data_IF_763988529449
#
_entry.id   IF_763988529449
#
_cell.length_a   1.000
_cell.length_b   1.000
_cell.length_c   1.000
_cell.angle_alpha   90.00
_cell.angle_beta   90.00
_cell.angle_gamma   90.00
#
_symmetry.space_group_name_H-M   'P 1'
#
loop_
_entity.id
_entity.type
_entity.pdbx_description
1 polymer ?
#
# COMPACT_ATOMS: atom_id res chain seq x y z
N UNK A 1 -9.26 -11.73 -6.42
CA UNK A 1 -7.56 -11.34 -6.82
C UNK A 1 -7.70 -9.96 -7.32
N UNK A 2 -6.91 -8.84 -6.33
CA UNK A 2 -6.61 -7.68 -7.54
C UNK A 2 -5.10 -7.59 -8.13
N UNK A 3 -4.25 -8.66 -8.09
CA UNK A 3 -3.53 -9.01 -9.13
C UNK A 3 -3.93 -10.72 -10.26
N UNK A 4 -3.31 -10.58 -11.28
CA UNK A 4 -3.45 -11.46 -12.04
C UNK A 4 -2.17 -12.22 -11.63
N UNK A 5 -2.00 -14.11 -11.85
CA UNK A 5 -0.89 -14.90 -11.52
C UNK A 5 0.11 -14.06 -11.87
N UNK A 6 0.43 -13.79 -13.31
CA UNK A 6 1.75 -13.45 -13.86
C UNK A 6 1.98 -12.16 -12.73
N UNK A 7 1.02 -11.36 -12.93
CA UNK A 7 1.59 -9.89 -11.92
C UNK A 7 1.91 -10.60 -10.51
N UNK A 8 1.50 -11.24 -9.93
CA UNK A 8 1.90 -11.84 -8.66
C UNK A 8 2.71 -12.25 -8.53
N UNK A 9 3.49 -12.85 -9.67
CA UNK A 9 5.05 -13.59 -9.42
C UNK A 9 5.88 -13.17 -10.09
N UNK A 10 5.60 -11.97 -10.62
CA UNK A 10 6.55 -10.86 -11.18
C UNK A 10 6.40 -9.78 -9.57
N UNK A 11 5.68 -9.07 -8.94
CA UNK A 11 6.12 -8.76 -8.05
C UNK A 11 6.12 -9.12 -6.57
N UNK A 12 5.48 -10.24 -6.25
CA UNK A 12 5.84 -11.42 -5.25
C UNK A 12 7.35 -11.82 -5.04
N UNK A 13 8.60 -11.61 -5.78
CA UNK A 13 9.49 -12.44 -5.44
C UNK A 13 10.63 -11.97 -4.51
N UNK A 14 11.74 -12.84 -4.19
CA UNK A 14 12.62 -12.29 -3.18
C UNK A 14 13.78 -11.35 -3.92
N UNK A 15 13.47 -10.52 -2.85
CA UNK A 15 15.26 -9.47 -2.94
C UNK A 15 13.99 -7.87 -3.63
N UNK A 16 12.92 -8.24 -3.98
CA UNK A 16 12.13 -7.08 -3.94
C UNK A 16 12.11 -5.78 -2.60
N UNK A 17 11.91 -4.51 -2.46
CA UNK A 17 11.61 -3.80 -1.47
C UNK A 17 10.15 -3.40 -1.16
N UNK A 18 10.06 -2.89 0.20
CA UNK A 18 8.59 -2.76 0.21
C UNK A 18 8.39 -2.02 1.60
N UNK A 19 7.40 -1.09 1.94
CA UNK A 19 7.44 -0.27 2.72
C UNK A 19 6.11 -0.38 3.08
N UNK A 20 5.65 -0.94 4.66
CA UNK A 20 4.34 -0.61 5.23
C UNK A 20 4.18 0.50 6.15
N UNK A 21 3.30 1.36 5.54
CA UNK A 21 2.53 2.27 6.61
C UNK A 21 1.81 2.00 7.53
N UNK A 22 2.06 2.78 8.76
CA UNK A 22 0.79 2.49 9.60
C UNK A 22 0.80 0.71 10.10
N UNK A 23 2.05 -0.31 10.43
CA UNK A 23 2.52 -1.11 9.98
C UNK A 23 2.25 -2.19 11.02
N UNK A 24 1.92 -1.77 12.19
CA UNK A 24 1.83 -2.36 13.80
C UNK A 24 0.33 -3.12 13.78
N UNK A 25 -0.12 -4.41 14.29
CA UNK A 25 1.32 -4.88 14.70
C UNK A 25 1.94 -5.54 13.72
N UNK A 26 1.76 -5.83 12.48
CA UNK A 26 2.26 -6.38 11.03
C UNK A 26 2.23 -7.39 10.64
N UNK A 27 0.47 -7.49 10.39
CA UNK A 27 0.39 -8.22 9.16
C UNK A 27 0.35 -8.41 7.91
N UNK A 28 0.45 -7.37 7.11
CA UNK A 28 0.81 -6.77 5.84
C UNK A 28 2.41 -7.06 5.88
N UNK A 29 3.41 -6.62 7.04
CA UNK A 29 4.66 -6.37 6.98
C UNK A 29 5.00 -8.19 6.93
N UNK A 30 4.24 -8.51 7.69
CA UNK A 30 4.65 -10.42 7.46
C UNK A 30 4.02 -11.19 6.49
N UNK A 31 3.29 -10.75 5.38
CA UNK A 31 2.81 -11.35 4.54
C UNK A 31 3.83 -11.25 3.11
N UNK A 32 3.82 -10.23 3.43
CA UNK A 32 5.51 -9.56 2.16
C UNK A 32 6.82 -10.30 2.68
N UNK A 33 7.22 -10.31 3.80
CA UNK A 33 8.37 -10.46 4.36
C UNK A 33 8.29 -12.23 4.00
N UNK A 34 7.12 -13.31 3.74
CA UNK A 34 7.30 -14.48 3.88
C UNK A 34 7.71 -14.74 2.74
N UNK A 35 7.66 -13.48 1.27
CA UNK A 35 7.45 -14.12 -0.11
C UNK A 35 8.78 -13.45 -0.49
N UNK A 36 9.95 -13.03 1.13
CA UNK A 36 11.44 -12.60 0.76
C UNK A 36 11.48 -11.21 0.20
N UNK A 37 10.48 -10.27 0.69
CA UNK A 37 10.42 -8.94 -0.03
C UNK A 37 11.28 -8.92 1.38
N UNK A 38 12.31 -7.26 1.21
CA UNK A 38 12.92 -6.66 2.21
C UNK A 38 12.27 -5.37 2.84
N UNK A 39 11.42 -5.61 4.06
CA UNK A 39 10.45 -4.47 4.56
C UNK A 39 10.53 -3.27 5.72
N UNK A 40 10.01 -2.67 5.09
CA UNK A 40 10.40 -1.56 6.24
C UNK A 40 9.12 -1.05 6.41
N UNK A 41 8.82 -1.43 8.02
CA UNK A 41 7.55 -1.09 8.73
C UNK A 41 7.64 0.26 10.04
N UNK A 42 6.41 1.19 9.11
CA UNK A 42 6.43 2.45 9.61
C UNK A 42 5.41 2.76 10.59
N UNK A 43 5.77 2.55 11.79
CA UNK A 43 4.76 2.76 13.05
C UNK A 43 5.38 3.40 14.15
N UNK A 44 4.51 4.28 14.89
CA UNK A 44 5.10 4.15 16.32
C UNK A 44 4.68 2.99 17.37
N UNK A 45 3.55 2.38 17.15
CA UNK A 45 3.41 0.72 17.90
C UNK A 45 4.88 0.04 17.95
N UNK A 46 4.43 -1.29 18.22
CA UNK A 46 5.20 -2.30 18.61
C UNK A 46 4.85 -3.36 16.71
N UNK A 47 5.74 -3.80 16.87
CA UNK A 47 5.69 -4.68 16.01
C UNK A 47 5.55 -6.54 17.07
N UNK A 48 5.38 -7.34 16.41
CA UNK A 48 4.88 -8.91 16.84
C UNK A 48 6.45 -8.91 16.91
N UNK A 49 7.07 -9.34 18.12
CA UNK A 49 8.51 -10.01 18.58
C UNK A 49 8.78 -11.39 17.46
N UNK A 50 7.58 -11.75 17.78
CA UNK A 50 7.93 -13.19 16.39
C UNK A 50 8.38 -12.94 15.09
N UNK A 51 7.68 -11.93 14.42
CA UNK A 51 7.64 -11.01 13.02
C UNK A 51 9.14 -10.46 13.25
N UNK A 52 9.80 -10.32 13.99
CA UNK A 52 10.86 -9.41 13.74
C UNK A 52 12.13 -10.37 13.89
N UNK A 53 11.81 -11.28 14.61
CA UNK A 53 12.94 -12.33 14.72
C UNK A 53 13.26 -13.19 13.69
N UNK A 54 12.12 -13.27 13.09
CA UNK A 54 11.91 -14.62 11.88
C UNK A 54 12.49 -13.80 10.16
N UNK A 55 12.57 -12.79 10.15
CA UNK A 55 12.47 -12.03 8.72
C UNK A 55 13.57 -10.62 9.21
N UNK A 56 14.37 -9.74 8.12
CA UNK A 56 14.66 -9.32 8.41
C UNK A 56 14.06 -7.98 7.87
N UNK A 57 13.38 -7.40 9.13
CA UNK A 57 12.27 -6.28 8.72
C UNK A 57 13.10 -5.10 9.53
N UNK A 58 13.10 -4.05 8.83
CA UNK A 58 13.63 -2.75 10.21
C UNK A 58 12.17 -2.01 10.02
N UNK A 59 11.99 -1.71 11.42
CA UNK A 59 11.08 -1.35 12.01
C UNK A 59 11.44 0.56 12.55
N UNK A 60 10.77 1.14 11.72
CA UNK A 60 10.96 3.00 12.19
C UNK A 60 9.67 3.30 12.42
N UNK A 61 10.06 4.12 13.57
CA UNK A 61 9.28 4.30 14.68
C UNK A 61 9.24 6.57 14.04
N UNK A 62 7.64 6.47 13.42
CA UNK A 62 7.83 7.18 12.55
C UNK A 62 6.37 7.42 12.36
N UNK A 63 5.91 8.87 12.40
CA UNK A 63 4.15 8.99 11.61
C UNK A 63 4.49 8.36 9.70
N UNK A 64 3.19 7.58 9.63
CA UNK A 64 2.43 6.98 8.84
C UNK A 64 2.92 8.30 7.20
N UNK A 65 2.47 9.19 7.48
CA UNK A 65 1.97 10.55 6.67
C UNK A 65 3.34 11.34 6.04
N UNK A 66 4.26 11.70 7.31
CA UNK A 66 5.41 12.30 6.80
C UNK A 66 6.51 11.09 6.53
N UNK A 67 6.19 9.86 6.65
CA UNK A 67 7.84 9.44 6.40
C UNK A 67 7.67 9.41 5.32
N UNK A 68 9.44 9.60 4.68
CA UNK A 68 9.88 9.57 3.20
C UNK A 68 10.87 8.16 3.23
N UNK A 69 10.56 7.43 2.20
CA UNK A 69 11.77 6.10 2.17
C UNK A 69 13.39 7.34 1.50
N UNK A 70 14.28 6.44 2.04
CA UNK A 70 15.67 6.90 1.20
C UNK A 70 15.76 6.87 -0.49
N UNK A 71 15.24 5.49 -0.60
CA UNK A 71 15.25 5.24 -2.19
C UNK A 71 14.20 4.68 -2.45
N UNK A 72 13.73 4.56 -4.02
CA UNK A 72 12.44 3.88 -4.13
C UNK A 72 12.28 2.57 -4.25
N UNK A 73 11.06 1.96 -3.86
CA UNK A 73 10.45 0.87 -3.34
C UNK A 73 10.42 0.22 -4.21
N UNK A 74 9.77 -0.82 -4.34
CA UNK A 74 8.94 -1.71 -5.32
C UNK A 74 7.52 -2.11 -4.58
N UNK A 75 7.36 -1.79 -3.65
CA UNK A 75 5.89 -1.86 -2.70
C UNK A 75 5.84 -0.93 -1.98
N UNK A 76 4.73 -0.33 -1.96
CA UNK A 76 4.08 0.20 -0.21
C UNK A 76 2.41 -0.23 -0.13
N UNK A 77 2.45 -0.41 0.99
CA UNK A 77 1.45 -1.65 1.18
C UNK A 77 0.88 0.19 2.30
N UNK A 78 -0.28 -0.01 2.64
CA UNK A 78 -1.36 0.95 3.76
C UNK A 78 -2.39 0.40 4.19
N UNK A 79 -2.55 -0.12 5.45
CA UNK A 79 -4.21 -0.13 6.43
C UNK A 79 -4.06 0.40 7.57
N UNK A 80 -3.84 1.89 7.14
CA UNK A 80 -4.41 3.06 8.14
C UNK A 80 -5.88 3.16 8.85
N UNK A 81 -6.19 3.58 9.98
CA UNK A 81 -7.63 3.85 9.99
C UNK A 81 -8.01 5.23 9.75
N UNK A 82 -7.97 5.99 8.96
CA UNK A 82 -8.20 7.19 9.05
C UNK A 82 -9.08 7.61 7.66
N UNK A 83 -9.36 8.82 7.29
CA UNK A 83 -10.29 9.19 6.28
C UNK A 83 -9.91 9.06 5.25
N UNK A 84 -10.72 8.16 4.17
CA UNK A 84 -10.24 8.04 3.06
C UNK A 84 -9.21 9.05 2.19
N UNK A 85 -10.02 10.27 1.92
CA UNK A 85 -9.20 11.51 1.58
C UNK A 85 -7.63 11.68 2.03
N UNK A 86 -7.55 12.06 3.23
CA UNK A 86 -6.03 12.09 3.92
C UNK A 86 -5.38 10.35 3.52
N UNK A 87 -5.63 9.19 3.34
CA UNK A 87 -4.95 8.06 2.85
C UNK A 87 -4.75 8.31 1.81
N UNK A 88 -5.62 8.46 0.66
CA UNK A 88 -5.34 8.93 -0.60
C UNK A 88 -4.70 10.03 -1.28
N UNK A 89 -4.65 10.43 -0.19
CA UNK A 89 -3.66 11.72 -0.66
C UNK A 89 -1.76 11.46 -0.13
N UNK A 90 -1.58 10.61 0.90
CA UNK A 90 -0.64 10.35 0.95
C UNK A 90 -0.07 9.25 -0.07
N UNK A 91 -0.99 8.35 -0.66
CA UNK A 91 -0.64 7.15 -1.79
C UNK A 91 -0.78 8.11 -2.82
N UNK A 92 -1.45 8.81 -3.56
CA UNK A 92 -0.79 9.68 -4.62
C UNK A 92 0.32 10.36 -4.22
N UNK A 93 0.87 11.25 -3.06
CA UNK A 93 2.27 11.50 -2.99
C UNK A 93 3.31 10.59 -3.34
N UNK A 94 3.39 9.42 -2.90
CA UNK A 94 3.99 8.13 -3.11
C UNK A 94 4.37 8.09 -4.56
N UNK A 95 3.19 8.20 -4.97
CA UNK A 95 3.09 7.88 -6.48
C UNK A 95 4.00 8.89 -7.78
N UNK A 96 3.28 9.55 -7.28
CA UNK A 96 3.81 11.23 -8.05
C UNK A 96 4.89 11.55 -8.03
N UNK A 97 5.56 11.16 -6.69
CA UNK A 97 6.90 11.35 -6.37
C UNK A 97 7.90 10.41 -6.44
N UNK A 98 7.09 9.07 -6.93
CA UNK A 98 8.08 7.94 -7.66
C UNK A 98 8.68 7.31 -6.37
N UNK A 99 8.14 7.57 -5.31
CA UNK A 99 9.20 6.92 -4.05
C UNK A 99 8.55 5.28 -4.23
N UNK A 100 7.71 4.82 -4.65
CA UNK A 100 7.07 3.59 -5.18
C UNK A 100 6.75 3.17 -6.01
N UNK A 101 7.23 1.73 -6.51
CA UNK A 101 6.51 1.60 -7.92
C UNK A 101 5.33 1.03 -8.11
N UNK A 102 4.51 0.54 -7.07
CA UNK A 102 3.01 0.37 -7.28
C UNK A 102 2.78 0.46 -5.55
N UNK A 103 1.23 0.74 -5.41
CA UNK A 103 0.69 0.88 -4.19
C UNK A 103 -0.24 -0.32 -3.67
N UNK A 104 -0.26 -0.53 -2.89
CA UNK A 104 -1.61 -1.20 -2.19
C UNK A 104 -2.23 -1.07 -1.07
N UNK A 105 -3.63 -0.23 -0.81
CA UNK A 105 -3.82 0.42 0.46
C UNK A 105 -5.45 -0.01 0.74
N UNK A 106 -5.78 -0.10 1.64
CA UNK A 106 -7.30 0.17 2.28
C UNK A 106 -7.63 1.70 2.27
N UNK A 107 -8.90 2.03 1.70
CA UNK A 107 -9.81 3.07 1.99
C UNK A 107 -10.46 2.64 3.28
N UNK A 108 -11.04 3.57 4.33
CA UNK A 108 -12.16 3.31 4.93
C UNK A 108 -13.20 4.43 4.34
N UNK A 109 -14.07 3.76 4.23
CA UNK A 109 -15.62 4.19 3.31
C UNK A 109 -16.45 5.23 4.64
N UNK A 110 -16.74 6.19 4.27
CA UNK A 110 -17.93 6.92 5.28
C UNK A 110 -19.52 6.09 4.69
N UNK A 111 -20.07 6.31 6.09
CA UNK A 111 -21.53 5.84 6.53
C UNK A 111 -22.57 6.04 4.76
N UNK A 112 -22.00 7.01 4.31
CA UNK A 112 -22.82 7.72 3.41
C UNK A 112 -22.03 7.93 2.02
N UNK A 113 -23.00 7.82 0.76
CA UNK A 113 -22.26 7.93 -0.41
C UNK A 113 -20.67 7.42 -0.85
N UNK A 114 -20.97 6.02 -0.54
CA UNK A 114 -19.56 5.44 -0.50
C UNK A 114 -19.09 5.50 -1.53
N UNK A 115 -20.27 5.34 -2.83
CA UNK A 115 -19.80 4.97 -3.97
C UNK A 115 -18.96 6.66 -4.98
N UNK A 116 -19.68 7.27 -4.51
CA UNK A 116 -19.50 8.82 -5.46
C UNK A 116 -18.17 8.95 -4.64
N UNK A 117 -17.98 8.94 -3.40
CA UNK A 117 -16.46 9.15 -2.38
C UNK A 117 -15.55 7.82 -3.24
N UNK A 118 -15.37 6.75 -3.37
CA UNK A 118 -14.61 6.02 -4.46
C UNK A 118 -14.39 6.47 -5.63
N UNK A 119 -15.43 6.66 -6.59
CA UNK A 119 -15.18 7.40 -7.73
C UNK A 119 -14.28 8.82 -7.65
N UNK A 120 -14.87 9.89 -6.73
CA UNK A 120 -14.05 10.88 -6.73
C UNK A 120 -12.87 10.53 -6.40
N UNK A 121 -12.69 9.62 -5.72
CA UNK A 121 -11.14 9.33 -5.03
C UNK A 121 -9.99 8.90 -6.20
N UNK A 122 -10.53 8.06 -6.33
CA UNK A 122 -10.15 6.82 -7.75
C UNK A 122 -9.73 7.77 -9.00
N UNK A 123 -10.62 8.86 -9.35
CA UNK A 123 -10.56 9.53 -10.42
C UNK A 123 -9.76 10.61 -9.84
N UNK A 124 -9.17 10.82 -9.01
CA UNK A 124 -7.88 11.99 -8.52
C UNK A 124 -7.12 11.22 -8.82
N UNK A 125 -6.74 9.92 -8.13
CA UNK A 125 -5.69 9.24 -8.28
C UNK A 125 -5.43 9.17 -9.53
N UNK A 126 -6.14 8.34 -10.63
CA UNK A 126 -5.63 8.19 -11.81
C UNK A 126 -5.28 9.12 -12.79
N UNK A 127 -5.79 10.89 -12.44
CA UNK A 127 -5.75 11.65 -12.91
C UNK A 127 -4.34 12.53 -12.49
N UNK A 128 -4.14 12.27 -11.24
CA UNK A 128 -2.43 12.83 -10.56
C UNK A 128 -1.62 11.99 -11.45
N UNK A 129 -1.96 10.86 -11.32
CA UNK A 129 -0.68 9.38 -12.09
C UNK A 129 -0.61 8.85 -13.18
N UNK A 130 -1.59 9.78 -14.08
CA UNK A 130 -1.58 9.78 -15.56
C UNK A 130 -0.31 9.53 -16.71
N UNK A 131 0.75 10.24 -15.87
CA UNK A 131 2.08 10.30 -16.87
C UNK A 131 2.88 9.27 -16.38
N UNK A 132 2.25 8.21 -15.56
CA UNK A 132 3.33 7.37 -14.90
C UNK A 132 2.61 6.19 -15.91
N UNK A 133 1.43 5.86 -16.18
CA UNK A 133 0.47 4.68 -16.91
C UNK A 133 0.51 3.46 -16.21
N UNK A 134 -0.15 4.20 -14.92
CA UNK A 134 -0.27 3.09 -13.86
C UNK A 134 -1.81 2.45 -14.08
N UNK A 135 -2.11 0.89 -13.87
CA UNK A 135 -3.32 0.26 -13.89
C UNK A 135 -3.86 0.40 -12.17
N UNK A 136 -5.13 0.90 -12.20
CA UNK A 136 -5.80 1.05 -10.79
C UNK A 136 -7.05 0.34 -10.79
N UNK A 137 -7.18 -0.56 -10.15
CA UNK A 137 -7.82 -1.49 -9.66
C UNK A 137 -8.96 -1.54 -8.23
N UNK A 138 -10.01 -1.51 -7.70
CA UNK A 138 -10.38 -1.57 -6.41
C UNK A 138 -10.93 -2.87 -6.37
N UNK A 139 -11.40 -3.35 -4.90
CA UNK A 139 -12.19 -4.09 -4.83
C UNK A 139 -12.44 -4.64 -3.26
N UNK A 140 -14.03 -4.45 -2.78
CA UNK A 140 -14.23 -4.76 -1.26
C UNK A 140 -13.66 -6.47 -1.14
N UNK A 141 -12.54 -6.71 -0.20
CA UNK A 141 -12.27 -7.85 0.22
C UNK A 141 -12.77 -8.47 1.42
N UNK A 142 -12.99 -9.92 1.48
CA UNK A 142 -13.72 -10.11 2.88
C UNK A 142 -14.74 -9.43 3.83
N UNK A 143 -15.55 -9.14 3.00
CA UNK A 143 -16.62 -8.93 3.28
C UNK A 143 -16.92 -7.80 4.14
N UNK A 144 -15.92 -7.01 4.11
CA UNK A 144 -15.98 -5.70 4.68
C UNK A 144 -16.34 -4.58 3.65
N UNK A 145 -18.07 -3.95 4.21
CA UNK A 145 -18.75 -3.16 3.44
C UNK A 145 -18.16 -1.65 3.71
N UNK A 146 -17.10 -1.66 5.25
CA UNK A 146 -17.03 0.12 5.27
C UNK A 146 -15.38 -0.22 4.85
N UNK A 147 -14.90 -0.62 3.84
CA UNK A 147 -13.10 -0.98 3.29
C UNK A 147 -13.54 -1.21 1.65
N UNK A 148 -12.57 -0.72 1.18
CA UNK A 148 -12.59 -1.01 -0.28
C UNK A 148 -10.58 -1.29 -0.17
N UNK A 149 -10.19 -2.11 -0.58
CA UNK A 149 -8.87 -2.19 -1.50
C UNK A 149 -8.50 -1.98 -2.61
N UNK A 150 -7.61 -0.69 -2.93
CA UNK A 150 -6.89 -0.21 -4.18
C UNK A 150 -5.65 -0.84 -4.21
N UNK A 151 -5.43 -1.22 -5.36
CA UNK A 151 -4.41 -1.51 -6.21
C UNK A 151 -3.79 -0.69 -7.13
N UNK A 152 -2.77 -0.12 -7.22
CA UNK A 152 -2.03 0.85 -8.19
C UNK A 152 -0.63 0.35 -8.65
N UNK A 153 -0.62 -0.37 -10.05
CA UNK A 153 0.69 -0.71 -10.74
C UNK A 153 0.49 -0.42 -12.12
N UNK A 154 1.89 -0.38 -12.44
CA UNK A 154 2.53 -0.17 -14.07
C UNK A 154 1.55 -1.25 -14.94
N UNK A 155 1.12 -0.40 -15.78
CA UNK A 155 0.03 -0.84 -16.65
C UNK A 155 1.06 -1.90 -17.79
N UNK A 156 2.46 -1.96 -17.99
CA UNK A 156 3.18 -2.48 -18.77
C UNK A 156 4.27 -3.31 -17.53
N UNK A 157 4.46 -4.69 -17.49
CA UNK A 157 5.21 -4.96 -16.29
C UNK A 157 6.85 -4.53 -16.09
N UNK A 158 6.89 -3.04 -16.19
CA UNK A 158 8.47 -2.62 -16.49
C UNK A 158 8.47 -2.23 -15.26
#
# INVERSE_FOLDING_TARGET
TLMQPAERDYWLRAGRSGVDLGAAPGGWTWQLARHGLRMTAVDHGKLSTPLMDEYPIEHVSADAYTYRPPRQVDWLVCDVVDKPARTMACMQKWLTQDWTRLALFNLKLPMKQRYATVEELLGRLSAATAERQLTIRAKQLYYDREEITVLALPASGD
#
